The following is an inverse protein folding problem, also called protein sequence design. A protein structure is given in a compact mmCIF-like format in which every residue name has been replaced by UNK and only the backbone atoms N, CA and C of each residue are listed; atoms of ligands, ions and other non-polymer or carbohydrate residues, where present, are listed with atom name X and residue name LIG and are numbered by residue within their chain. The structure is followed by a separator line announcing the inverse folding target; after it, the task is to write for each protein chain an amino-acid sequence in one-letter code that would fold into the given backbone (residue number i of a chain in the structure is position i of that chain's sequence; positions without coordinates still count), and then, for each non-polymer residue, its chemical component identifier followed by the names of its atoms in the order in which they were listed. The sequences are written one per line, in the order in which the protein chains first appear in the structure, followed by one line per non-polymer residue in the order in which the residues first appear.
data_IF_143504083933
#
_entry.id   IF_143504083933
#
_cell.length_a   1.000
_cell.length_b   1.000
_cell.length_c   1.000
_cell.angle_alpha   90.00
_cell.angle_beta   90.00
_cell.angle_gamma   90.00
#
_symmetry.space_group_name_H-M   'P 1'
#
loop_
_entity.id
_entity.type
_entity.pdbx_description
1 polymer ?
#
# COMPACT_ATOMS: atom_id res chain seq x y z
N UNK A 1 -13.07 4.07 -17.06
CA UNK A 1 -14.03 4.26 -16.84
C UNK A 1 -13.17 5.49 -14.96
N UNK A 2 -13.95 5.81 -15.21
CA UNK A 2 -13.63 7.10 -13.88
C UNK A 2 -13.99 6.76 -12.96
N UNK A 3 -12.77 6.38 -11.90
CA UNK A 3 -12.57 6.74 -10.64
C UNK A 3 -14.20 7.49 -9.72
N UNK A 4 -14.29 8.18 -10.71
CA UNK A 4 -15.43 9.35 -9.87
C UNK A 4 -16.84 8.97 -10.29
N UNK A 5 -16.88 7.84 -11.27
CA UNK A 5 -18.11 7.15 -11.66
C UNK A 5 -19.00 5.97 -10.94
N UNK A 6 -17.30 5.75 -10.02
CA UNK A 6 -17.93 4.49 -9.05
C UNK A 6 -18.28 5.22 -7.56
N UNK A 7 -17.70 6.29 -7.48
CA UNK A 7 -17.69 7.15 -6.36
C UNK A 7 -19.11 7.82 -6.52
N UNK A 8 -19.73 7.92 -7.00
CA UNK A 8 -21.13 8.67 -7.24
C UNK A 8 -22.27 8.68 -6.52
N UNK A 9 -22.20 10.20 -5.93
CA UNK A 9 -23.22 10.96 -5.10
C UNK A 9 -24.03 10.04 -4.17
N UNK A 10 -24.54 8.66 -4.22
CA UNK A 10 -25.46 8.27 -3.11
C UNK A 10 -24.75 7.19 -2.46
N UNK A 11 -23.42 7.13 -2.57
CA UNK A 11 -22.54 6.19 -2.33
C UNK A 11 -21.74 6.48 -0.87
N UNK A 12 -21.97 7.75 -0.02
CA UNK A 12 -21.22 8.15 0.94
C UNK A 12 -21.95 7.38 2.02
N UNK A 13 -22.18 6.54 2.55
CA UNK A 13 -22.39 5.96 3.59
C UNK A 13 -21.95 5.04 3.74
N UNK A 14 -20.86 3.97 2.64
CA UNK A 14 -20.49 2.89 2.87
C UNK A 14 -19.27 2.57 1.56
N UNK A 15 -18.72 3.70 1.67
CA UNK A 15 -17.04 3.49 0.51
C UNK A 15 -16.47 2.44 1.40
N UNK A 16 -16.41 1.53 2.39
CA UNK A 16 -15.72 0.94 3.45
C UNK A 16 -14.73 -0.16 2.25
N UNK A 17 -15.45 -0.92 1.51
CA UNK A 17 -15.29 -1.58 -0.05
C UNK A 17 -14.46 -1.37 -1.17
N UNK A 18 -13.92 0.17 -1.07
CA UNK A 18 -13.65 0.40 -2.16
C UNK A 18 -12.10 0.38 -2.29
N UNK A 19 -11.24 0.52 -1.34
CA UNK A 19 -10.04 0.19 -1.07
C UNK A 19 -9.69 -1.22 -0.98
N UNK A 20 -10.00 -1.95 -0.77
CA UNK A 20 -10.19 -3.73 -0.44
C UNK A 20 -10.08 -3.67 -2.25
N UNK A 21 -11.15 -3.49 -2.84
CA UNK A 21 -11.37 -4.27 -4.46
C UNK A 21 -10.50 -3.59 -5.01
N UNK A 22 -9.85 -2.11 -5.11
CA UNK A 22 -8.65 -1.55 -5.63
C UNK A 22 -7.29 -2.43 -5.52
N UNK A 23 -6.98 -2.64 -3.94
CA UNK A 23 -6.06 -3.93 -3.55
C UNK A 23 -6.00 -5.39 -4.50
N UNK A 24 -7.21 -5.94 -4.46
CA UNK A 24 -7.32 -7.08 -5.05
C UNK A 24 -7.46 -7.08 -6.95
N UNK A 25 -7.81 -5.93 -7.65
CA UNK A 25 -7.53 -5.29 -8.73
C UNK A 25 -6.14 -5.16 -9.13
N UNK A 26 -4.85 -5.49 -8.54
CA UNK A 26 -3.64 -4.01 -8.36
C UNK A 26 -3.88 -3.01 -8.76
N UNK A 27 -4.43 -2.43 -8.53
CA UNK A 27 -4.32 -0.65 -8.69
C UNK A 27 -4.10 -0.01 -7.53
N UNK A 28 -2.78 -0.52 -6.40
CA UNK A 28 -2.09 -0.11 -5.61
C UNK A 28 -1.97 1.77 -5.29
N UNK A 29 -1.89 2.41 -6.66
CA UNK A 29 -1.31 3.59 -6.37
C UNK A 29 -2.91 4.50 -6.20
N UNK A 30 -3.86 3.63 -7.34
CA UNK A 30 -5.20 4.58 -7.16
C UNK A 30 -5.84 3.80 -5.91
N UNK A 31 -5.93 2.88 -5.20
CA UNK A 31 -5.65 2.77 -3.40
C UNK A 31 -5.70 3.74 -3.15
N UNK A 32 -3.94 3.95 -3.11
CA UNK A 32 -3.15 5.05 -1.90
C UNK A 32 -3.93 6.45 -2.21
N UNK A 33 -4.04 6.78 -3.71
CA UNK A 33 -4.69 8.43 -4.15
C UNK A 33 -6.17 8.09 -3.42
N UNK A 34 -6.81 7.04 -3.70
CA UNK A 34 -8.55 7.48 -3.10
C UNK A 34 -8.19 7.32 -1.35
N UNK A 35 -7.36 6.88 -0.71
CA UNK A 35 -7.26 6.70 0.84
C UNK A 35 -6.63 8.02 1.31
N UNK A 36 -5.82 8.79 0.49
CA UNK A 36 -5.53 10.26 0.96
C UNK A 36 -6.28 10.78 0.60
N UNK A 37 -7.03 11.12 -0.50
CA UNK A 37 -8.20 12.07 -0.92
C UNK A 37 -8.84 12.00 -0.07
N UNK A 38 -9.80 10.49 -0.04
CA UNK A 38 -10.85 10.60 1.42
C UNK A 38 -10.44 10.85 2.68
N UNK A 39 -9.00 11.23 3.20
CA UNK A 39 -8.35 11.96 4.31
C UNK A 39 -8.97 13.24 4.09
N UNK A 40 -8.18 14.11 3.35
CA UNK A 40 -8.05 15.47 3.16
C UNK A 40 -9.60 15.88 2.79
N UNK A 41 -10.37 14.75 2.34
CA UNK A 41 -12.18 15.45 2.12
C UNK A 41 -12.52 15.34 3.39
N UNK A 42 -12.60 14.17 3.90
CA UNK A 42 -13.17 14.21 5.74
C UNK A 42 -12.68 15.61 6.44
N UNK A 43 -11.18 15.79 6.39
CA UNK A 43 -10.68 16.58 7.22
C UNK A 43 -11.70 18.29 6.94
N UNK A 44 -11.66 18.49 5.93
CA UNK A 44 -12.62 19.85 5.29
C UNK A 44 -14.12 20.19 6.12
N UNK A 45 -14.74 18.95 6.38
CA UNK A 45 -16.44 18.94 7.05
C UNK A 45 -16.17 18.83 8.52
N UNK A 46 -14.90 19.10 9.09
CA UNK A 46 -15.02 19.42 10.99
C UNK A 46 -14.95 17.97 11.48
N UNK A 47 -14.38 17.87 12.66
CA UNK A 47 -13.85 16.65 13.32
C UNK A 47 -14.75 15.35 13.20
N UNK A 48 -16.20 15.49 13.64
CA UNK A 48 -16.92 14.51 13.87
C UNK A 48 -17.32 13.97 12.55
N UNK A 49 -17.43 14.63 11.07
CA UNK A 49 -17.69 13.43 9.92
C UNK A 49 -16.10 12.99 9.85
N UNK A 50 -14.88 13.44 9.82
CA UNK A 50 -13.55 12.54 10.14
C UNK A 50 -13.53 11.33 11.37
N UNK A 51 -14.07 11.51 12.52
CA UNK A 51 -14.02 10.74 13.69
C UNK A 51 -15.54 9.18 13.25
N UNK A 52 -15.86 9.62 12.54
CA UNK A 52 -17.05 8.50 11.79
C UNK A 52 -16.42 7.85 10.71
N UNK A 53 -16.28 8.38 9.76
CA UNK A 53 -15.90 8.05 8.72
C UNK A 53 -14.17 7.62 8.05
N UNK A 54 -13.23 7.95 9.07
CA UNK A 54 -12.07 7.74 9.36
C UNK A 54 -12.12 6.16 9.97
N UNK A 55 -12.90 5.28 9.28
CA UNK A 55 -13.49 4.35 9.12
C UNK A 55 -12.12 3.03 9.71
N UNK A 56 -12.09 2.19 10.05
CA UNK A 56 -11.35 0.76 10.30
C UNK A 56 -11.47 0.25 8.82
N UNK A 57 -12.04 0.46 7.89
CA UNK A 57 -11.63 -0.05 6.83
C UNK A 57 -10.63 1.13 5.99
N UNK A 58 -10.48 2.25 5.80
CA UNK A 58 -9.09 2.94 5.23
C UNK A 58 -8.03 2.55 6.22
N UNK A 59 -8.17 2.60 7.51
CA UNK A 59 -6.41 1.90 8.37
C UNK A 59 -6.53 0.57 7.84
N UNK A 60 -7.23 -0.49 7.66
CA UNK A 60 -7.17 -1.90 7.61
C UNK A 60 -6.80 -1.64 5.89
N UNK A 61 -7.04 -0.69 5.25
CA UNK A 61 -6.85 -1.03 4.04
C UNK A 61 -5.36 -0.40 3.81
N UNK A 62 -4.67 0.84 4.11
CA UNK A 62 -3.87 1.52 4.15
C UNK A 62 -2.68 0.46 4.99
N UNK A 63 -2.80 -0.52 5.92
CA UNK A 63 -2.23 -1.42 6.67
C UNK A 63 -1.88 -2.44 5.94
N UNK A 64 -2.94 -3.16 5.01
CA UNK A 64 -3.14 -4.52 3.89
C UNK A 64 -2.23 -3.52 2.71
N UNK A 65 -2.21 -2.27 2.01
CA UNK A 65 -1.41 -1.76 1.25
C UNK A 65 0.61 -2.11 1.46
N UNK A 66 0.41 -1.39 3.31
CA UNK A 66 1.95 -1.49 2.96
C UNK A 66 2.46 -2.61 3.56
N UNK A 67 1.48 -3.40 3.89
CA UNK A 67 2.23 -4.93 4.22
C UNK A 67 2.30 -5.64 2.21
N UNK A 68 1.83 -5.54 1.73
CA UNK A 68 1.98 -5.98 0.65
C UNK A 68 3.21 -5.21 -0.11
N UNK A 69 3.45 -4.12 -0.24
CA UNK A 69 4.66 -3.16 -0.52
C UNK A 69 5.55 -4.01 0.15
N UNK A 70 5.66 -4.20 1.49
CA UNK A 70 6.39 -4.69 2.38
C UNK A 70 7.15 -6.20 2.26
N UNK A 71 5.52 -6.78 1.85
CA UNK A 71 6.59 -7.93 0.79
C UNK A 71 7.41 -8.28 -0.08
N UNK A 72 6.94 -7.39 -1.08
CA UNK A 72 7.49 -7.08 -2.08
C UNK A 72 8.63 -6.71 -2.37
N UNK A 73 9.27 -5.79 -1.15
CA UNK A 73 10.57 -5.15 -1.36
C UNK A 73 11.47 -6.16 -0.15
N UNK A 74 10.83 -7.17 0.61
CA UNK A 74 11.67 -7.81 1.51
C UNK A 74 11.69 -9.52 0.43
N UNK A 75 10.86 -9.66 -0.42
CA UNK A 75 10.99 -10.70 -1.70
C UNK A 75 11.41 -10.16 -2.73
N UNK A 76 11.63 -9.00 -2.77
CA UNK A 76 13.08 -8.58 -4.01
C UNK A 76 14.42 -8.74 -3.25
N UNK A 77 14.51 -8.38 -2.66
CA UNK A 77 15.83 -8.08 -1.33
C UNK A 77 16.81 -9.79 -1.12
N UNK A 78 15.67 -10.88 -0.91
CA UNK A 78 15.78 -12.29 -0.98
C UNK A 78 16.40 -12.93 -2.50
N UNK A 79 15.89 -12.01 -3.24
CA UNK A 79 16.14 -12.47 -4.61
C UNK A 79 17.24 -11.68 -5.52
N UNK A 80 17.78 -10.40 -4.78
CA UNK A 80 18.99 -9.81 -4.94
C UNK A 80 19.90 -10.98 -4.04
N UNK A 81 19.45 -11.24 -2.60
CA UNK A 81 20.97 -12.05 -2.02
C UNK A 81 21.25 -13.37 -2.67
N UNK A 82 19.72 -13.90 -3.24
CA UNK A 82 20.13 -15.33 -4.02
C UNK A 82 20.67 -14.94 -5.40
N UNK A 83 20.31 -14.04 -5.92
CA UNK A 83 20.74 -14.86 -7.39
C UNK A 83 21.91 -13.36 -7.94
N UNK A 84 22.15 -12.38 -7.08
CA UNK A 84 22.64 -11.33 -7.66
C UNK A 84 24.15 -11.58 -8.23
N UNK A 85 24.76 -12.30 -8.25
CA UNK A 85 25.80 -13.46 -8.09
C UNK A 85 26.07 -14.40 -9.16
N UNK A 86 24.80 -14.81 -9.54
CA UNK A 86 24.57 -16.03 -10.61
C UNK A 86 24.40 -15.01 -11.90
N UNK A 87 23.91 -14.06 -12.38
CA UNK A 87 23.69 -13.72 -13.59
C UNK A 87 24.08 -12.44 -14.14
N UNK A 88 24.64 -12.08 -15.04
CA UNK A 88 24.88 -10.35 -15.49
C UNK A 88 24.04 -9.42 -15.20
N UNK A 89 24.20 -8.55 -14.75
CA UNK A 89 23.62 -7.39 -14.38
C UNK A 89 22.47 -6.81 -15.09
N UNK A 90 22.61 -6.89 -16.54
CA UNK A 90 21.38 -6.50 -17.22
C UNK A 90 20.34 -7.81 -17.69
N UNK A 91 20.99 -8.82 -17.29
CA UNK A 91 19.83 -10.01 -17.35
C UNK A 91 18.89 -10.11 -15.92
N UNK A 92 19.94 -9.91 -14.80
CA UNK A 92 19.24 -10.09 -13.20
C UNK A 92 18.37 -8.43 -12.92
N UNK A 93 19.00 -7.01 -13.82
CA UNK A 93 17.78 -6.14 -13.74
C UNK A 93 16.67 -6.50 -14.69
N UNK A 94 16.60 -7.07 -15.74
CA UNK A 94 15.55 -7.49 -16.16
C UNK A 94 14.20 -8.65 -15.07
N UNK A 95 15.05 -9.67 -14.98
CA UNK A 95 14.29 -10.40 -13.76
C UNK A 95 13.64 -9.86 -12.89
N UNK A 96 14.36 -8.82 -11.87
CA UNK A 96 13.82 -8.13 -11.24
C UNK A 96 12.01 -7.29 -11.23
N UNK A 97 12.95 -6.43 -12.39
CA UNK A 97 11.98 -5.64 -13.09
C UNK A 97 10.39 -6.66 -12.87
N UNK A 98 10.50 -8.04 -13.15
CA UNK A 98 9.38 -8.51 -13.05
C UNK A 98 8.56 -9.37 -11.98
N UNK A 99 9.96 -9.00 -11.12
CA UNK A 99 9.70 -9.45 -9.60
C UNK A 99 8.68 -8.88 -8.49
N UNK A 100 8.49 -7.53 -8.76
CA UNK A 100 7.59 -6.89 -7.91
C UNK A 100 6.09 -7.00 -8.80
N UNK A 101 4.61 -7.27 -8.09
CA UNK A 101 3.77 -7.63 -8.85
C UNK A 101 3.06 -6.12 -8.79
N UNK A 102 3.41 -5.04 -8.19
CA UNK A 102 2.79 -3.83 -7.98
C UNK A 102 3.64 -3.11 -8.66
N UNK A 103 3.28 -2.39 -9.93
CA UNK A 103 4.08 -1.36 -10.69
C UNK A 103 4.46 -0.24 -10.00
N UNK A 104 4.40 -0.26 -8.46
CA UNK A 104 4.69 1.13 -7.39
C UNK A 104 6.25 0.64 -7.42
N UNK A 105 6.56 -0.61 -6.76
CA UNK A 105 7.98 -1.26 -6.44
C UNK A 105 8.22 -1.08 -7.62
N UNK A 106 8.16 -1.97 -8.97
CA UNK A 106 8.73 -2.24 -10.29
C UNK A 106 8.86 -0.98 -10.77
N UNK A 107 8.58 0.35 -10.74
CA UNK A 107 8.98 1.93 -11.08
C UNK A 107 9.45 2.20 -10.30
N UNK A 108 10.10 2.10 -8.82
CA UNK A 108 11.17 2.33 -8.52
C UNK A 108 12.75 2.19 -7.96
N UNK A 109 13.19 2.58 -8.87
CA UNK A 109 14.76 2.45 -9.81
C UNK A 109 15.38 2.42 -7.77
N UNK A 110 14.96 2.98 -6.91
CA UNK A 110 15.48 3.04 -5.88
C UNK A 110 15.50 1.81 -4.95
N UNK A 111 14.73 0.99 -5.34
CA UNK A 111 14.38 -0.25 -4.10
C UNK A 111 15.26 -1.41 -4.85
N UNK A 112 15.72 -0.97 -5.97
CA UNK A 112 17.19 -2.02 -6.89
C UNK A 112 18.43 -1.31 -6.04
N UNK A 113 18.42 -0.56 -5.92
CA UNK A 113 19.86 -0.40 -4.49
C UNK A 113 19.76 -1.01 -3.01
N UNK A 114 20.68 -1.06 -3.12
CA UNK A 114 20.93 -2.42 -1.75
C UNK A 114 20.11 -1.53 -0.32
N UNK A 115 21.31 -0.12 -0.14
CA UNK A 115 21.28 0.54 0.88
C UNK A 115 19.80 1.73 0.99
N UNK A 116 19.51 1.89 -0.55
CA UNK A 116 18.07 2.44 -0.20
C UNK A 116 16.82 1.73 0.07
N UNK A 117 17.09 0.57 -0.47
CA UNK A 117 16.21 -0.59 -0.29
C UNK A 117 15.84 -1.19 1.02
N UNK A 118 17.03 -0.87 1.97
CA UNK A 118 17.07 -1.27 3.47
C UNK A 118 16.47 -0.11 4.03
N UNK A 119 16.53 0.88 3.76
CA UNK A 119 16.43 1.80 4.59
C UNK A 119 14.55 2.28 4.17
N UNK A 120 14.16 1.64 2.75
CA UNK A 120 12.66 1.96 2.68
C UNK A 120 11.75 0.82 3.33
N UNK A 121 12.43 -0.95 3.25
CA UNK A 121 11.78 -1.54 4.14
C UNK A 121 12.32 -0.98 5.70
N UNK A 122 13.07 -0.84 6.46
CA UNK A 122 12.61 -0.31 7.70
C UNK A 122 11.68 0.35 8.25
N UNK A 123 11.97 1.54 7.19
CA UNK A 123 11.12 2.41 7.09
C UNK A 123 9.60 1.98 7.16
N UNK A 124 8.96 0.90 6.27
CA UNK A 124 7.64 0.47 6.14
C UNK A 124 7.26 -0.20 7.00
N UNK A 125 8.26 -0.84 7.42
CA UNK A 125 8.00 -1.86 8.54
C UNK A 125 7.13 -1.49 9.97
N UNK A 126 8.41 -0.01 10.74
CA UNK A 126 7.75 0.55 11.62
C UNK A 126 6.44 1.22 11.23
N UNK A 127 5.91 1.58 10.35
CA UNK A 127 4.72 2.56 9.22
C UNK A 127 3.56 1.49 9.68
N UNK A 128 4.42 -0.29 9.12
CA UNK A 128 3.02 -1.37 9.33
C UNK A 128 2.50 -1.85 10.86
N UNK A 129 3.99 -1.76 11.92
CA UNK A 129 3.71 -1.86 13.10
C UNK A 129 2.82 -1.23 13.51
N UNK A 130 3.29 0.40 13.40
CA UNK A 130 2.25 1.16 14.19
C UNK A 130 0.73 1.22 13.64
N UNK A 131 0.15 0.86 12.35
CA UNK A 131 -0.67 0.94 11.87
C UNK A 131 -1.38 -0.68 12.54
N UNK A 132 -0.46 -1.50 12.27
CA UNK A 132 -1.17 -2.92 12.79
C UNK A 132 -2.05 -2.70 14.32
N UNK A 133 -0.79 -1.56 14.91
CA UNK A 133 -1.35 -1.70 17.01
C UNK A 133 -2.90 -0.70 16.79
N UNK A 134 -2.90 0.00 15.70
CA UNK A 134 -4.03 1.10 15.42
C UNK A 134 -5.11 0.34 15.41
N UNK A 135 -5.23 -0.42 14.37
CA UNK A 135 -6.04 -1.36 13.74
C UNK A 135 -6.82 -2.38 15.08
N UNK A 136 -5.70 -3.00 15.71
CA UNK A 136 -6.11 -3.62 16.87
C UNK A 136 -6.64 -3.10 18.01
N UNK A 137 -6.05 -1.64 18.11
CA UNK A 137 -7.17 -1.12 19.30
C UNK A 137 -8.33 -0.72 18.90
N UNK A 138 -8.90 -0.68 17.63
CA UNK A 138 -9.85 -0.18 16.67
C UNK A 138 -10.94 -1.27 17.00
N UNK A 139 -10.39 -2.44 16.44
CA UNK A 139 -11.38 -3.26 15.54
C UNK A 139 -10.28 -4.95 16.57
N UNK A 140 -10.65 -5.38 17.40
CA UNK A 140 -9.88 -6.40 18.22
C UNK A 140 -9.94 -8.21 16.99
N UNK A 141 -10.96 -7.93 16.49
CA UNK A 141 -11.84 -8.99 15.95
C UNK A 141 -10.93 -9.40 14.41
N UNK A 142 -10.50 -8.25 13.91
CA UNK A 142 -10.04 -8.49 12.39
C UNK A 142 -8.53 -9.16 12.71
N UNK A 143 -8.21 -9.02 13.25
CA UNK A 143 -6.49 -9.94 13.17
C UNK A 143 -6.14 -10.14 15.14
#
# INVERSE_FOLDING_TARGET
MDMLELCGYNYAGDGAGIPALMLRIDKDQECYDFVKWWHTFCESYGDDFSNRFASSSSIVALTLLKAKLLLELKWLDQVVFALGATFPLEIFEMILSYVPRSSVVATNRRALNDKARQKLIHGIEEQVDILFREVQKRDPILW
#
